data_IF_881710462096
#
_entry.id   IF_881710462096
#
_cell.length_a   1.000
_cell.length_b   1.000
_cell.length_c   1.000
_cell.angle_alpha   90.00
_cell.angle_beta   90.00
_cell.angle_gamma   90.00
#
_symmetry.space_group_name_H-M   'P 1'
#
loop_
_entity.id
_entity.type
_entity.pdbx_description
1 polymer ?
#
# COMPACT_ATOMS: atom_id res chain seq x y z
N UNK A 1 5.35 -17.80 -6.91
CA UNK A 1 4.02 -16.70 -6.75
C UNK A 1 2.77 -17.28 -7.17
N UNK A 2 1.76 -17.81 -6.82
CA UNK A 2 0.14 -17.90 -7.35
C UNK A 2 0.21 -16.60 -8.30
N UNK A 3 -0.12 -16.44 -9.39
CA UNK A 3 -1.11 -15.34 -10.39
C UNK A 3 -1.74 -13.95 -9.47
N UNK A 4 -1.94 -14.57 -8.21
CA UNK A 4 -2.99 -13.76 -8.09
C UNK A 4 -2.15 -12.97 -6.59
N UNK A 5 -0.97 -14.20 -5.87
CA UNK A 5 0.00 -13.08 -5.13
C UNK A 5 0.46 -12.12 -6.36
N UNK A 6 1.15 -12.16 -6.87
CA UNK A 6 1.98 -11.88 -7.93
C UNK A 6 1.20 -10.09 -8.23
N UNK A 7 -0.06 -10.44 -8.92
CA UNK A 7 -0.82 -9.39 -9.25
C UNK A 7 -1.15 -8.45 -7.61
N UNK A 8 -1.21 -9.07 -6.51
CA UNK A 8 -1.38 -8.45 -5.25
C UNK A 8 -0.20 -7.18 -4.91
N UNK A 9 0.82 -8.20 -4.56
CA UNK A 9 1.84 -7.83 -4.63
C UNK A 9 2.36 -6.14 -5.85
N UNK A 10 2.25 -6.74 -6.90
CA UNK A 10 2.01 -5.27 -7.49
C UNK A 10 1.58 -4.13 -7.77
N UNK A 11 0.38 -4.78 -7.05
CA UNK A 11 -0.63 -3.60 -6.64
C UNK A 11 0.08 -2.80 -5.82
N UNK A 12 0.21 -3.33 -4.38
CA UNK A 12 1.10 -2.89 -3.47
C UNK A 12 1.95 -1.99 -3.58
N UNK A 13 3.53 -2.20 -4.23
CA UNK A 13 4.73 -1.79 -5.46
C UNK A 13 3.64 0.04 -5.70
N UNK A 14 2.90 -0.59 -6.83
CA UNK A 14 2.14 0.71 -8.03
C UNK A 14 1.80 1.85 -6.22
N UNK A 15 1.28 1.41 -5.16
CA UNK A 15 0.73 2.06 -4.04
C UNK A 15 1.91 3.09 -3.34
N UNK A 16 3.22 2.45 -3.23
CA UNK A 16 4.14 2.76 -2.62
C UNK A 16 5.00 4.18 -3.43
N UNK A 17 4.84 3.79 -4.74
CA UNK A 17 5.51 4.50 -5.76
C UNK A 17 4.52 5.51 -6.12
N UNK A 18 3.28 5.58 -6.37
CA UNK A 18 2.30 6.65 -6.42
C UNK A 18 1.55 7.37 -5.71
N UNK A 19 0.98 6.37 -4.83
CA UNK A 19 0.45 7.48 -3.13
C UNK A 19 1.84 7.86 -2.61
N UNK A 20 2.17 7.04 -1.94
CA UNK A 20 3.36 7.18 -0.64
C UNK A 20 4.93 7.81 -1.12
N UNK A 21 5.14 8.04 -2.77
CA UNK A 21 6.14 9.02 -3.01
C UNK A 21 5.76 10.37 -2.76
N UNK A 22 6.97 11.33 -2.99
CA UNK A 22 6.87 12.09 -3.21
C UNK A 22 5.28 13.35 -3.91
N UNK A 23 5.08 12.72 -4.65
CA UNK A 23 4.04 13.26 -5.53
C UNK A 23 2.88 11.98 -5.27
N UNK A 24 1.53 12.45 -4.72
CA UNK A 24 0.26 11.75 -4.72
C UNK A 24 -0.07 12.11 -6.73
N UNK A 25 -0.45 10.51 -6.81
CA UNK A 25 -1.04 10.45 -8.43
C UNK A 25 -2.35 10.64 -8.36
N UNK A 26 -2.88 11.44 -9.19
CA UNK A 26 -4.34 11.65 -9.45
C UNK A 26 -5.24 10.24 -9.09
N UNK A 27 -4.84 8.92 -9.97
CA UNK A 27 -5.56 7.56 -9.96
C UNK A 27 -5.09 7.11 -8.77
N UNK A 28 -4.80 7.55 -7.45
CA UNK A 28 -4.41 6.82 -6.39
C UNK A 28 -5.56 5.93 -5.75
N UNK A 29 -6.82 6.86 -5.59
CA UNK A 29 -8.00 5.98 -5.27
C UNK A 29 -8.44 4.85 -5.88
N UNK A 30 -8.31 4.83 -7.36
CA UNK A 30 -8.29 3.38 -7.81
C UNK A 30 -7.46 2.55 -7.53
N UNK A 31 -6.29 3.41 -7.90
CA UNK A 31 -5.01 2.03 -7.64
C UNK A 31 -5.12 1.39 -5.92
N UNK A 32 -5.39 2.02 -4.69
CA UNK A 32 -5.74 1.89 -3.62
C UNK A 32 -6.83 0.86 -3.42
N UNK A 33 -8.36 0.94 -4.33
CA UNK A 33 -9.22 0.05 -4.37
C UNK A 33 -8.97 -1.34 -4.99
N UNK A 34 -7.82 -1.45 -6.00
CA UNK A 34 -7.63 -2.33 -7.01
C UNK A 34 -6.65 -3.37 -6.03
N UNK A 35 -5.98 -2.79 -5.18
CA UNK A 35 -4.68 -3.18 -4.52
C UNK A 35 -6.00 -4.05 -3.04
N UNK A 36 -7.13 -3.57 -2.48
CA UNK A 36 -7.91 -4.29 -1.79
C UNK A 36 -8.24 -4.74 -2.23
N UNK A 37 -9.16 -5.29 -3.51
CA UNK A 37 -9.92 -6.30 -4.53
C UNK A 37 -8.71 -7.13 -4.34
N UNK A 38 -7.92 -7.13 -4.73
CA UNK A 38 -6.60 -8.07 -4.61
C UNK A 38 -6.17 -9.27 -3.56
N UNK A 39 -5.92 -7.84 -2.79
CA UNK A 39 -5.97 -8.70 -1.46
C UNK A 39 -7.24 -9.40 -0.50
N UNK A 40 -8.32 -9.05 -0.44
CA UNK A 40 -9.75 -9.73 -0.78
C UNK A 40 -9.48 -10.84 -1.56
N UNK A 41 -9.20 -11.18 -2.45
CA UNK A 41 -9.25 -12.29 -3.50
C UNK A 41 -8.31 -13.33 -3.21
N UNK A 42 -7.28 -12.67 -2.43
CA UNK A 42 -6.21 -14.00 -2.11
C UNK A 42 -6.65 -14.03 -0.58
N UNK A 43 -7.92 -13.85 -0.24
CA UNK A 43 -8.26 -14.17 1.85
C UNK A 43 -7.11 -13.78 2.61
N UNK A 44 -6.26 -13.18 2.00
CA UNK A 44 -5.64 -12.05 3.02
C UNK A 44 -6.24 -11.27 3.99
N UNK A 45 -6.31 -11.34 5.56
CA UNK A 45 -6.66 -10.64 6.50
C UNK A 45 -5.88 -9.16 5.87
N UNK A 46 -6.58 -8.11 6.02
CA UNK A 46 -5.95 -6.85 5.75
C UNK A 46 -5.72 -6.55 6.75
N UNK A 47 -4.81 -5.97 7.06
CA UNK A 47 -4.43 -5.47 8.38
C UNK A 47 -4.65 -4.14 9.24
N UNK A 48 -4.92 -3.53 9.89
CA UNK A 48 -5.34 -2.63 10.64
C UNK A 48 -5.33 -1.55 10.18
N UNK A 49 -3.79 -1.01 9.50
CA UNK A 49 -3.18 -0.36 8.61
C UNK A 49 -3.67 -0.02 7.13
N UNK A 50 -3.74 -1.19 6.28
CA UNK A 50 -4.81 -1.14 5.00
C UNK A 50 -6.24 -0.65 4.95
N UNK A 51 -6.92 -1.34 6.62
CA UNK A 51 -8.04 -0.46 6.23
C UNK A 51 -8.17 0.64 6.90
N UNK A 52 -7.56 1.26 7.60
CA UNK A 52 -7.31 2.62 7.72
C UNK A 52 -6.47 3.45 6.44
N UNK A 53 -6.05 2.73 6.47
CA UNK A 53 -5.54 3.38 4.50
C UNK A 53 -6.31 3.56 3.67
N UNK A 54 -7.71 2.60 3.37
CA UNK A 54 -8.49 2.82 2.74
C UNK A 54 -9.65 3.79 3.48
N UNK A 55 -9.84 3.83 4.60
CA UNK A 55 -10.91 4.72 5.19
C UNK A 55 -10.62 6.34 5.37
N UNK A 56 -9.29 6.50 5.36
CA UNK A 56 -8.52 7.83 5.03
C UNK A 56 -7.76 8.25 3.88
N UNK A 57 -8.48 7.77 2.93
CA UNK A 57 -7.03 8.40 1.44
C UNK A 57 -7.63 9.72 1.39
N UNK A 58 -8.19 10.63 2.12
CA UNK A 58 -8.54 12.08 1.52
C UNK A 58 -8.00 12.52 2.85
N UNK A 59 -7.48 11.62 3.72
CA UNK A 59 -6.80 12.67 5.17
C UNK A 59 -5.57 12.48 4.68
N UNK A 60 -4.89 12.53 3.27
CA UNK A 60 -3.36 11.97 3.34
C UNK A 60 -2.94 13.41 2.13
N UNK A 61 -2.57 14.29 2.62
CA UNK A 61 -2.15 15.64 1.90
C UNK A 61 -1.52 15.19 0.67
N UNK A 62 -1.48 16.15 -0.73
CA UNK A 62 -1.08 15.82 -1.59
C UNK A 62 0.50 15.80 -2.00
N UNK A 63 1.54 16.48 -1.02
CA UNK A 63 2.66 16.26 -0.61
C UNK A 63 3.05 15.30 0.72
N UNK A 64 3.31 14.18 0.30
CA UNK A 64 3.59 12.48 1.76
C UNK A 64 5.02 12.55 2.08
N UNK A 65 5.89 13.56 0.94
CA UNK A 65 7.15 13.61 1.33
C UNK A 65 7.75 14.52 2.34
N UNK A 66 6.78 15.62 2.77
CA UNK A 66 7.02 16.80 3.85
C UNK A 66 5.87 15.84 5.42
N UNK A 67 5.15 15.07 5.10
CA UNK A 67 4.49 14.46 6.00
C UNK A 67 5.41 13.04 6.65
N UNK A 68 5.86 13.88 7.49
CA UNK A 68 6.65 13.22 8.32
C UNK A 68 7.76 12.09 8.19
N UNK A 69 9.31 12.14 8.18
CA UNK A 69 9.99 10.71 8.37
C UNK A 69 9.37 10.00 9.53
N UNK A 70 8.32 10.42 10.64
CA UNK A 70 7.97 9.38 11.66
C UNK A 70 6.81 8.57 11.45
N UNK A 71 5.99 8.97 10.51
CA UNK A 71 5.00 8.30 9.40
C UNK A 71 5.59 7.60 8.08
N UNK A 72 6.40 7.68 7.38
CA UNK A 72 7.15 7.38 6.81
C UNK A 72 7.97 6.04 7.18
N UNK A 73 8.29 6.40 7.97
CA UNK A 73 9.13 5.26 8.66
C UNK A 73 8.29 3.72 9.55
N UNK A 74 7.39 4.38 9.49
CA UNK A 74 6.23 3.34 10.24
C UNK A 74 6.28 2.50 9.10
N UNK A 75 5.46 3.12 8.02
CA UNK A 75 5.13 2.63 6.72
C UNK A 75 5.88 1.76 6.50
N UNK A 76 7.52 2.04 6.41
CA UNK A 76 8.74 1.69 5.80
C UNK A 76 9.09 0.31 6.24
N UNK A 77 8.76 0.50 7.52
CA UNK A 77 8.76 -0.94 8.56
C UNK A 77 7.70 -1.87 8.06
N UNK A 78 6.30 -1.49 8.16
CA UNK A 78 5.73 -2.52 7.80
C UNK A 78 5.40 -3.04 6.03
N UNK A 79 5.65 -2.21 5.40
CA UNK A 79 6.30 -2.42 3.81
C UNK A 79 7.46 -3.22 3.81
N UNK A 80 8.83 -3.39 4.68
CA UNK A 80 9.91 -4.67 4.80
C UNK A 80 9.30 -5.66 5.59
N UNK A 81 8.22 -5.67 6.03
CA UNK A 81 7.75 -6.77 6.72
C UNK A 81 6.84 -7.65 6.13
N UNK A 82 5.95 -6.77 5.25
CA UNK A 82 5.22 -7.58 4.01
C UNK A 82 5.94 -8.03 3.17
N UNK A 83 7.24 -7.29 2.60
CA UNK A 83 8.10 -7.64 1.84
C UNK A 83 8.70 -9.06 2.16
N UNK A 84 9.30 -9.29 3.24
CA UNK A 84 10.06 -10.10 3.69
C UNK A 84 8.78 -11.92 3.92
N UNK A 85 7.66 -11.14 4.29
CA UNK A 85 6.85 -12.07 4.17
C UNK A 85 6.31 -13.22 3.01
N UNK A 86 6.38 -11.80 1.56
CA UNK A 86 6.18 -12.61 0.20
C UNK A 86 7.62 -12.76 -0.76
N UNK A 87 8.68 -12.43 -0.28
CA UNK A 87 10.15 -12.35 -0.47
C UNK A 87 10.80 -13.70 -0.22
N UNK A 88 10.15 -14.61 0.96
CA UNK A 88 10.85 -15.60 1.37
C UNK A 88 9.99 -17.12 0.70
N UNK A 89 8.98 -16.92 -0.20
CA UNK A 89 8.58 -18.21 -0.30
C UNK A 89 8.66 -18.12 -2.05
#
# INVERSE_FOLDING_TARGET
>A
METNERKAWESFKLIITSFLGNKKNPNYKSIVEEMIKNFKILGCSMSLKVQFLDSHLDYFPEDLGAVSEEQGEIFHHDIKDMERRYQGK
#
